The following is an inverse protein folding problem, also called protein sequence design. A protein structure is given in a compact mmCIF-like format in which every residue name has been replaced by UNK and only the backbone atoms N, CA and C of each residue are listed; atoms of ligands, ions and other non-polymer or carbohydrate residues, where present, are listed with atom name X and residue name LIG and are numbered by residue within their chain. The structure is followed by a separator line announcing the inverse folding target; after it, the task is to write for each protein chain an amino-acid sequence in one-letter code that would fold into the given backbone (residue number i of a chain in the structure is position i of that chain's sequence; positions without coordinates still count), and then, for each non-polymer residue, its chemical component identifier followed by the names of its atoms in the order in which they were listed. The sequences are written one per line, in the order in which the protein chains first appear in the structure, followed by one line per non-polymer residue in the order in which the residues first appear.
data_IF_601766269474
#
_entry.id   IF_601766269474
#
_cell.length_a   1.000
_cell.length_b   1.000
_cell.length_c   1.000
_cell.angle_alpha   90.00
_cell.angle_beta   90.00
_cell.angle_gamma   90.00
#
_symmetry.space_group_name_H-M   'P 1'
#
loop_
_entity.id
_entity.type
_entity.pdbx_description
1 polymer ?
#
# COMPACT_ATOMS: atom_id res chain seq x y z
N UNK A 1 -23.23 21.36 14.87
CA UNK A 1 -22.65 22.20 14.41
C UNK A 1 -22.13 21.67 12.91
N UNK A 2 -21.38 22.33 11.70
CA UNK A 2 -21.31 22.41 10.51
C UNK A 2 -20.07 21.32 10.72
N UNK A 3 -18.63 21.08 12.04
CA UNK A 3 -17.88 20.45 12.10
C UNK A 3 -18.49 18.76 12.47
N UNK A 4 -19.58 18.73 13.33
CA UNK A 4 -20.20 17.38 13.50
C UNK A 4 -20.78 16.70 12.12
N UNK A 5 -21.41 17.75 11.37
CA UNK A 5 -21.77 16.90 10.11
C UNK A 5 -20.57 16.89 9.22
N UNK A 6 -19.72 17.51 9.43
CA UNK A 6 -18.19 17.02 8.93
C UNK A 6 -17.88 15.61 8.68
N UNK A 7 -17.68 14.98 10.23
CA UNK A 7 -17.40 13.79 10.72
C UNK A 7 -18.24 13.09 10.82
N UNK A 8 -19.59 13.31 11.06
CA UNK A 8 -20.47 12.23 11.14
C UNK A 8 -20.97 11.82 9.21
N UNK A 9 -21.08 12.68 8.69
CA UNK A 9 -21.58 12.59 7.19
C UNK A 9 -20.34 12.28 6.13
N UNK A 10 -19.92 13.35 6.12
CA UNK A 10 -19.26 13.85 4.78
C UNK A 10 -17.81 12.54 4.87
N UNK A 11 -17.37 12.64 5.72
CA UNK A 11 -16.26 11.70 6.35
C UNK A 11 -16.60 10.14 6.11
N UNK A 12 -17.84 9.76 6.66
CA UNK A 12 -17.31 8.42 6.40
C UNK A 12 -18.40 8.32 4.65
N UNK A 13 -19.23 9.58 4.31
CA UNK A 13 -19.13 9.44 3.00
C UNK A 13 -18.22 9.03 1.70
N UNK A 14 -16.85 9.62 1.99
CA UNK A 14 -15.67 10.11 1.44
C UNK A 14 -15.12 8.55 1.67
N UNK A 15 -15.16 7.64 2.81
CA UNK A 15 -14.30 7.09 3.07
C UNK A 15 -13.98 5.64 1.92
N UNK A 16 -14.87 5.47 0.79
CA UNK A 16 -14.00 4.63 0.08
C UNK A 16 -13.05 5.33 -0.86
N UNK A 17 -13.21 6.60 -1.13
CA UNK A 17 -12.43 7.37 -1.98
C UNK A 17 -10.97 7.55 -1.30
N UNK A 18 -11.13 7.73 0.08
CA UNK A 18 -9.89 7.69 0.83
C UNK A 18 -9.34 6.65 0.93
N UNK A 19 -9.80 5.27 1.31
CA UNK A 19 -8.87 4.09 1.27
C UNK A 19 -8.21 3.89 -0.20
N UNK A 20 -8.85 4.32 -1.30
CA UNK A 20 -8.23 3.84 -2.81
C UNK A 20 -7.08 5.06 -2.68
N UNK A 21 -7.43 6.56 -2.61
CA UNK A 21 -6.19 6.91 -2.09
C UNK A 21 -5.43 6.29 -1.34
N UNK A 22 -5.54 6.31 -0.37
CA UNK A 22 -4.61 5.75 0.62
C UNK A 22 -3.75 4.25 0.02
N UNK A 23 -4.39 3.31 -0.58
CA UNK A 23 -3.81 2.34 -1.19
C UNK A 23 -2.79 2.76 -2.30
N UNK A 24 -3.08 3.94 -3.42
CA UNK A 24 -2.37 4.90 -4.17
C UNK A 24 -1.18 5.05 -3.80
N UNK A 25 -1.55 6.46 -2.64
CA UNK A 25 0.28 6.57 -2.40
C UNK A 25 0.90 5.84 -1.66
N UNK A 26 0.23 4.97 -0.76
CA UNK A 26 1.11 3.42 -0.51
C UNK A 26 2.04 3.20 -1.78
N UNK A 27 1.39 2.45 -2.80
CA UNK A 27 1.90 2.14 -3.94
C UNK A 27 2.88 3.40 -4.63
N UNK A 28 2.75 4.21 -4.35
CA UNK A 28 3.54 5.25 -5.23
C UNK A 28 4.48 5.54 -4.76
N UNK A 29 4.78 5.29 -2.83
CA UNK A 29 6.28 5.72 -2.82
C UNK A 29 7.17 4.58 -2.03
N UNK A 30 6.50 3.31 -2.55
CA UNK A 30 6.77 2.10 -2.26
C UNK A 30 7.65 1.97 -3.73
N UNK A 31 6.99 2.09 -4.66
CA UNK A 31 7.76 2.14 -6.46
C UNK A 31 8.44 3.34 -6.48
N UNK A 32 8.82 4.56 -5.68
CA UNK A 32 8.81 5.78 -6.01
C UNK A 32 10.82 5.47 -6.08
N UNK A 33 10.94 6.24 -7.46
CA UNK A 33 12.45 6.05 -7.76
C UNK A 33 13.75 6.14 -6.47
N UNK A 34 13.35 7.14 -5.99
CA UNK A 34 14.14 7.54 -4.44
C UNK A 34 14.08 6.89 -3.29
N UNK A 35 13.37 5.75 -3.65
CA UNK A 35 13.73 4.70 -2.53
C UNK A 35 14.79 4.26 -2.31
N UNK A 36 15.89 4.27 -0.99
CA UNK A 36 16.66 3.22 -0.96
C UNK A 36 16.66 1.76 -1.15
N UNK A 37 15.51 1.11 -1.58
CA UNK A 37 15.68 -0.31 -1.36
C UNK A 37 15.60 0.01 -3.16
N UNK A 38 14.91 0.40 -3.73
CA UNK A 38 14.66 0.32 -5.51
C UNK A 38 16.04 0.35 -5.94
N UNK A 39 16.72 1.50 -5.51
CA UNK A 39 18.13 2.31 -5.28
C UNK A 39 18.92 1.04 -5.12
N UNK A 40 18.84 0.30 -4.17
CA UNK A 40 20.01 -0.85 -4.32
C UNK A 40 20.03 -2.12 -4.62
N UNK A 41 18.50 -2.32 -4.79
CA UNK A 41 17.74 -3.12 -6.03
C UNK A 41 18.48 -2.82 -7.83
N UNK A 42 18.66 -1.79 -7.62
CA UNK A 42 18.98 -0.68 -8.92
C UNK A 42 20.79 -0.95 -9.08
N UNK A 43 21.69 -0.61 -8.13
CA UNK A 43 22.70 -0.87 -7.52
C UNK A 43 23.24 -2.43 -8.09
N UNK A 44 22.90 -3.01 -7.31
CA UNK A 44 23.53 -4.47 -7.19
C UNK A 44 23.18 -5.40 -8.83
N UNK A 45 22.35 -4.89 -9.56
CA UNK A 45 21.82 -5.40 -11.23
C UNK A 45 23.31 -4.37 -12.03
N UNK A 46 24.22 -3.48 -11.49
CA UNK A 46 25.14 -2.68 -12.15
C UNK A 46 26.42 -3.51 -11.70
N UNK A 47 26.61 -3.71 -10.95
CA UNK A 47 27.44 -4.81 -9.85
C UNK A 47 28.18 -6.13 -10.56
N UNK A 48 29.48 -5.94 -11.06
CA UNK A 48 30.31 -7.04 -12.07
C UNK A 48 30.02 -8.43 -11.84
N UNK A 49 29.49 -8.58 -10.00
CA UNK A 49 29.77 -9.56 -8.97
C UNK A 49 28.24 -10.39 -8.77
N UNK A 50 27.22 -9.66 -8.79
CA UNK A 50 25.69 -9.65 -8.24
C UNK A 50 25.01 -9.35 -9.06
N UNK A 51 25.18 -10.38 -10.74
CA UNK A 51 24.34 -9.45 -12.11
C UNK A 51 22.78 -9.74 -12.04
N UNK A 52 22.09 -9.69 -12.59
CA UNK A 52 20.65 -9.25 -13.05
C UNK A 52 19.78 -10.28 -12.14
N UNK A 53 20.72 -11.53 -11.92
CA UNK A 53 19.50 -12.69 -11.00
C UNK A 53 19.60 -12.72 -9.36
N UNK A 54 20.07 -11.62 -9.29
CA UNK A 54 20.44 -10.91 -7.42
C UNK A 54 19.36 -10.08 -7.22
N UNK A 55 19.27 -9.37 -8.31
CA UNK A 55 18.67 -8.14 -8.43
C UNK A 55 17.15 -8.74 -8.48
N UNK A 56 16.87 -9.65 -9.93
CA UNK A 56 15.41 -9.55 -9.64
C UNK A 56 14.80 -10.56 -8.36
N UNK A 57 15.78 -11.20 -7.90
CA UNK A 57 14.80 -11.83 -6.67
C UNK A 57 15.22 -10.63 -5.79
N UNK A 58 16.07 -10.01 -5.26
CA UNK A 58 15.48 -8.97 -4.66
C UNK A 58 14.01 -8.60 -4.85
N UNK A 59 14.10 -7.86 -5.92
CA UNK A 59 12.70 -7.29 -6.70
C UNK A 59 11.38 -8.04 -6.10
N UNK A 60 11.57 -9.16 -5.88
CA UNK A 60 10.51 -10.45 -6.15
C UNK A 60 10.03 -10.82 -4.20
N UNK A 61 11.07 -10.35 -3.67
CA UNK A 61 11.58 -9.86 -2.03
C UNK A 61 10.63 -8.71 -1.94
N UNK A 62 10.89 -7.76 -2.19
CA UNK A 62 10.79 -6.08 -2.62
C UNK A 62 9.14 -6.63 -2.69
N UNK A 63 8.53 -7.07 -3.76
CA UNK A 63 7.12 -7.32 -4.22
C UNK A 63 6.55 -7.93 -3.00
N UNK A 64 6.87 -9.30 -2.83
CA UNK A 64 6.14 -9.50 -1.38
C UNK A 64 5.85 -8.39 -0.69
N UNK A 65 6.86 -8.32 0.07
CA UNK A 65 6.56 -7.27 1.29
C UNK A 65 5.86 -5.92 1.10
N UNK A 66 5.13 -5.69 -0.41
CA UNK A 66 4.90 -4.83 -0.56
C UNK A 66 3.30 -5.06 -0.53
N UNK A 67 3.10 -6.26 -1.33
CA UNK A 67 1.86 -7.07 -1.34
C UNK A 67 1.61 -7.50 0.71
N UNK A 68 2.33 -7.90 1.39
CA UNK A 68 1.86 -7.44 3.20
C UNK A 68 1.36 -6.76 3.45
N UNK A 69 2.06 -5.07 3.01
CA UNK A 69 1.46 -3.97 3.81
C UNK A 69 0.60 -3.65 3.05
N UNK A 70 -0.26 -4.41 1.92
CA UNK A 70 -0.88 -3.82 1.04
C UNK A 70 -2.52 -5.03 2.01
N UNK A 71 -1.82 -5.79 1.81
CA UNK A 71 -3.05 -6.73 2.52
C UNK A 71 -3.29 -6.30 4.46
N UNK A 72 -1.96 -6.02 4.94
CA UNK A 72 -2.46 -5.25 5.99
C UNK A 72 -3.06 -3.99 6.30
N UNK A 73 -3.14 -3.39 5.40
CA UNK A 73 -4.29 -1.87 5.35
C UNK A 73 -5.53 -2.34 4.51
N UNK A 74 -5.64 -3.42 4.06
CA UNK A 74 -6.61 -3.87 3.27
C UNK A 74 -7.70 -4.25 4.53
N UNK A 75 -7.19 -4.92 5.21
CA UNK A 75 -7.19 -6.21 6.78
C UNK A 75 -7.88 -4.76 7.54
N UNK A 76 -7.14 -3.66 7.84
CA UNK A 76 -7.57 -2.35 8.87
C UNK A 76 -8.57 -2.08 8.58
N UNK A 77 -8.55 -1.17 7.16
CA UNK A 77 -9.93 -1.07 6.68
C UNK A 77 -10.83 -1.39 5.77
N UNK A 78 -11.12 -2.60 5.95
CA UNK A 78 -12.43 -3.26 5.61
C UNK A 78 -13.50 -3.21 6.91
N UNK A 79 -14.01 -2.07 6.70
CA UNK A 79 -15.24 -1.96 7.28
C UNK A 79 -15.94 -3.12 7.79
N UNK A 80 -16.40 -3.90 9.30
CA UNK A 80 -16.58 -5.09 9.00
C UNK A 80 -18.11 -4.50 8.76
N UNK A 81 -18.92 -5.20 7.54
CA UNK A 81 -19.76 -5.51 7.50
C UNK A 81 -20.62 -6.15 8.47
N UNK A 82 -21.13 -4.90 8.84
CA UNK A 82 -22.55 -5.26 9.97
C UNK A 82 -23.30 -6.70 9.27
N UNK A 83 -22.96 -7.73 9.99
CA UNK A 83 -24.16 -8.43 9.50
C UNK A 83 -25.18 -8.17 10.13
N UNK A 84 -25.95 -7.16 9.61
CA UNK A 84 -27.45 -7.07 9.45
C UNK A 84 -28.27 -8.00 9.11
N UNK A 85 -29.26 -8.83 9.96
CA UNK A 85 -30.30 -9.56 9.10
C UNK A 85 -30.13 -11.13 8.86
N UNK A 86 -30.93 -11.93 9.61
CA UNK A 86 -30.57 -13.66 9.77
C UNK A 86 -30.72 -14.13 10.94
N UNK A 87 -31.92 -13.69 11.90
CA UNK A 87 -33.06 -14.18 12.51
C UNK A 87 -33.67 -13.50 13.51
#
# INVERSE_FOLDING_TARGET
GPWESFWKITLPSLSSLVFVNVIYTVVLLSTFSENQVIIEIQRNMLRPNTGYGVASAMAWIYFIVVMGMLGLLTLLFIPKKQKEGGR
#
